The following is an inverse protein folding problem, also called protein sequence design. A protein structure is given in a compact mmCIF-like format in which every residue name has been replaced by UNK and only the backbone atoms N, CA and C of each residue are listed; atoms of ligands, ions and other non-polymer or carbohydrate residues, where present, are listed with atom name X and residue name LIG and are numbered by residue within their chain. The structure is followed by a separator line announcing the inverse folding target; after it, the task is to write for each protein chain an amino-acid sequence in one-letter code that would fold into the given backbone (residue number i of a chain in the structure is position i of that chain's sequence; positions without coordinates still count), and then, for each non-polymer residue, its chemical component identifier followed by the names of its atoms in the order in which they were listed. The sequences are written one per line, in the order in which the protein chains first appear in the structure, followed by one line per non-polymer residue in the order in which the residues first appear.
data_IF_996344191015
#
_entry.id   IF_996344191015
#
_cell.length_a   1.000
_cell.length_b   1.000
_cell.length_c   1.000
_cell.angle_alpha   90.00
_cell.angle_beta   90.00
_cell.angle_gamma   90.00
#
_symmetry.space_group_name_H-M   'P 1'
#
loop_
_entity.id
_entity.type
_entity.pdbx_description
1 polymer ?
#
# COMPACT_ATOMS: atom_id res chain seq x y z
N UNK A 1 22.05 -6.62 28.35
CA UNK A 1 21.29 -7.43 27.52
C UNK A 1 20.02 -6.78 26.69
N UNK A 2 20.51 -7.44 25.04
CA UNK A 2 19.62 -6.61 24.52
C UNK A 2 18.22 -7.07 24.24
N UNK A 3 17.50 -5.72 24.76
CA UNK A 3 16.07 -6.53 24.37
C UNK A 3 15.58 -6.79 23.13
N UNK A 4 15.17 -7.95 22.67
CA UNK A 4 14.97 -8.23 21.19
C UNK A 4 13.32 -7.47 21.16
N UNK A 5 13.45 -6.11 21.22
CA UNK A 5 11.89 -5.88 20.26
C UNK A 5 11.44 -6.35 19.61
N UNK A 6 10.44 -7.27 19.53
CA UNK A 6 9.44 -7.86 18.34
C UNK A 6 9.26 -7.61 17.38
N UNK A 7 9.64 -6.72 16.17
CA UNK A 7 9.24 -5.87 14.92
C UNK A 7 8.02 -7.03 14.43
N UNK A 8 6.94 -6.92 15.16
CA UNK A 8 5.48 -8.01 14.21
C UNK A 8 5.37 -6.71 13.06
N UNK A 9 5.88 -7.45 11.68
CA UNK A 9 5.64 -6.31 10.74
C UNK A 9 4.08 -6.50 9.99
N UNK A 10 3.32 -7.56 10.64
CA UNK A 10 1.65 -7.71 10.34
C UNK A 10 1.09 -7.47 11.44
N UNK A 11 0.60 -6.04 11.29
CA UNK A 11 -0.26 -5.63 12.23
C UNK A 11 -1.93 -5.54 12.33
N UNK A 12 -2.20 -5.19 11.18
CA UNK A 12 -3.37 -5.90 10.67
C UNK A 12 -3.38 -6.30 9.23
N UNK A 13 -2.89 -7.39 8.95
CA UNK A 13 -2.76 -7.97 7.99
C UNK A 13 -4.68 -8.03 6.66
N UNK A 14 -5.84 -7.76 7.15
CA UNK A 14 -6.66 -7.25 6.73
C UNK A 14 -6.46 -6.35 5.60
N UNK A 15 -6.06 -5.02 6.31
CA UNK A 15 -6.23 -3.70 5.91
C UNK A 15 -4.51 -3.88 4.48
N UNK A 16 -3.12 -4.64 5.16
CA UNK A 16 -2.10 -4.59 4.18
C UNK A 16 -2.55 -5.52 3.24
N UNK A 17 -2.94 -6.91 3.29
CA UNK A 17 -3.46 -7.90 2.27
C UNK A 17 -4.40 -6.59 1.41
N UNK A 18 -5.54 -6.34 1.67
CA UNK A 18 -6.65 -5.43 1.05
C UNK A 18 -6.01 -4.72 -0.16
N UNK A 19 -5.01 -3.59 0.31
CA UNK A 19 -3.88 -2.98 -0.28
C UNK A 19 -3.14 -3.29 -1.49
N UNK A 20 -2.48 -4.54 -0.86
CA UNK A 20 -1.47 -5.17 -1.19
C UNK A 20 -2.45 -6.07 -2.95
N UNK A 21 -3.50 -6.37 -2.59
CA UNK A 21 -3.96 -7.19 -3.58
C UNK A 21 -4.59 -5.78 -4.77
N UNK A 22 -5.27 -4.65 -3.86
CA UNK A 22 -5.74 -3.73 -5.02
C UNK A 22 -4.30 -3.30 -5.92
N UNK A 23 -3.35 -3.05 -5.22
CA UNK A 23 -2.10 -2.09 -5.88
C UNK A 23 -1.69 -3.41 -6.87
N UNK A 24 -1.98 -4.70 -6.42
CA UNK A 24 -1.35 -5.58 -7.65
C UNK A 24 -2.37 -5.73 -8.98
N UNK A 25 -3.57 -5.56 -8.79
CA UNK A 25 -4.55 -5.49 -9.36
C UNK A 25 -4.58 -4.52 -10.52
N UNK A 26 -4.48 -3.23 -10.05
CA UNK A 26 -4.37 -2.03 -10.63
C UNK A 26 -3.06 -2.08 -11.55
N UNK A 27 -2.10 -2.58 -11.05
CA UNK A 27 -1.02 -2.52 -12.06
C UNK A 27 -1.20 -3.68 -12.99
N UNK A 28 -1.53 -4.83 -12.84
CA UNK A 28 -1.72 -5.74 -13.91
C UNK A 28 -2.84 -5.51 -14.87
N UNK A 29 -3.97 -4.40 -14.17
CA UNK A 29 -4.60 -3.83 -15.39
C UNK A 29 -4.40 -2.80 -16.15
N UNK A 30 -3.92 -1.93 -15.40
CA UNK A 30 -2.97 -1.08 -16.42
C UNK A 30 -1.80 -1.74 -17.31
N UNK A 31 -1.03 -2.88 -16.94
CA UNK A 31 -0.69 -3.83 -18.14
C UNK A 31 -1.29 -4.10 -18.92
N UNK A 32 -2.39 -4.59 -18.87
CA UNK A 32 -3.25 -5.49 -19.89
C UNK A 32 -3.24 -3.77 -20.84
N UNK A 33 -3.96 -2.79 -20.26
CA UNK A 33 -4.22 -1.39 -20.91
C UNK A 33 -2.87 -1.32 -22.16
N UNK A 34 -2.05 -1.20 -21.77
CA UNK A 34 -0.84 -0.95 -22.22
C UNK A 34 -0.49 -1.90 -23.51
N UNK A 35 -0.71 -3.06 -23.01
CA UNK A 35 -0.64 -3.60 -24.01
C UNK A 35 -1.70 -3.95 -25.33
N UNK A 36 -3.07 -3.50 -24.67
CA UNK A 36 -3.76 -3.74 -25.79
C UNK A 36 -3.71 -2.55 -26.82
N UNK A 37 -3.23 -1.46 -25.67
CA UNK A 37 -2.73 0.08 -26.54
C UNK A 37 -1.67 -0.05 -27.65
N UNK A 38 -0.74 -0.88 -27.29
CA UNK A 38 0.51 -1.50 -27.84
C UNK A 38 -0.22 -2.37 -29.23
N UNK A 39 -0.58 -3.17 -29.42
CA UNK A 39 -1.40 -4.25 -29.81
C UNK A 39 -1.99 -3.02 -31.19
N UNK A 40 -2.76 -2.47 -30.87
CA UNK A 40 -3.89 -1.45 -31.96
C UNK A 40 -2.77 -0.41 -32.54
N UNK A 41 -1.95 0.25 -31.67
CA UNK A 41 -0.96 1.20 -32.29
C UNK A 41 -0.03 0.33 -32.78
N UNK A 42 0.40 -0.77 -33.02
CA UNK A 42 1.30 -1.38 -34.16
C UNK A 42 0.85 -1.98 -35.32
N UNK A 43 -0.30 -2.48 -35.23
CA UNK A 43 -1.45 -2.41 -36.56
C UNK A 43 -1.64 -1.26 -37.22
N UNK A 44 -2.28 -0.42 -36.86
CA UNK A 44 -2.68 1.23 -37.49
C UNK A 44 -1.26 1.93 -37.89
N UNK A 45 -0.08 1.59 -37.41
CA UNK A 45 1.22 2.24 -37.89
C UNK A 45 1.60 1.23 -39.34
N UNK A 46 1.98 0.33 -38.22
CA UNK A 46 2.48 -0.80 -39.49
C UNK A 46 1.58 -1.98 -39.51
N UNK A 47 1.06 -1.56 -40.89
CA UNK A 47 -0.52 -3.39 -41.25
C UNK A 47 0.72 -4.19 -41.51
N UNK A 48 0.09 -5.32 -40.99
CA UNK A 48 0.25 -6.96 -41.45
C UNK A 48 2.47 -6.79 -40.47
N UNK A 49 2.59 -6.66 -39.61
CA UNK A 49 3.79 -6.60 -38.70
C UNK A 49 3.81 -7.69 -37.73
N UNK A 50 2.72 -8.19 -37.82
CA UNK A 50 2.41 -9.46 -36.18
C UNK A 50 2.42 -10.98 -37.20
N UNK A 51 2.16 -10.65 -38.98
CA UNK A 51 2.24 -12.03 -40.06
C UNK A 51 3.53 -12.09 -40.86
N UNK A 52 4.11 -10.46 -40.56
CA UNK A 52 5.74 -10.51 -41.41
C UNK A 52 6.87 -11.58 -41.07
N UNK A 53 7.46 -11.48 -41.44
CA UNK A 53 8.97 -12.16 -41.18
C UNK A 53 9.26 -12.17 -39.87
N UNK A 54 8.90 -10.94 -38.98
CA UNK A 54 9.32 -10.72 -37.66
C UNK A 54 8.36 -10.91 -36.96
N UNK A 55 6.85 -11.48 -37.03
CA UNK A 55 6.53 -10.81 -36.21
C UNK A 55 6.18 -11.87 -35.16
N UNK A 56 6.93 -13.10 -35.38
CA UNK A 56 6.84 -14.15 -34.24
C UNK A 56 7.82 -13.15 -32.99
N UNK A 57 8.73 -13.08 -33.42
CA UNK A 57 9.75 -12.21 -32.31
C UNK A 57 8.76 -11.05 -32.16
N UNK A 58 8.32 -10.25 -32.63
CA UNK A 58 7.08 -9.24 -31.77
C UNK A 58 6.32 -9.80 -30.62
N UNK A 59 5.62 -10.93 -31.39
CA UNK A 59 4.70 -11.70 -29.88
C UNK A 59 5.72 -12.57 -29.36
N UNK A 60 6.63 -12.75 -29.28
CA UNK A 60 7.71 -13.21 -28.14
C UNK A 60 7.97 -12.27 -27.13
N UNK A 61 8.35 -11.11 -28.17
CA UNK A 61 8.72 -9.90 -26.93
C UNK A 61 7.44 -9.05 -26.41
N UNK A 62 6.06 -9.56 -26.56
CA UNK A 62 5.01 -8.77 -26.17
C UNK A 62 4.86 -9.96 -24.78
N UNK A 63 4.40 -11.06 -25.15
CA UNK A 63 4.88 -12.10 -24.45
C UNK A 63 5.72 -11.88 -22.84
N UNK A 64 6.78 -12.05 -23.54
CA UNK A 64 7.59 -11.53 -22.06
C UNK A 64 7.55 -10.41 -21.26
N UNK A 65 6.94 -9.60 -22.36
CA UNK A 65 6.90 -7.93 -21.51
C UNK A 65 5.35 -8.32 -20.65
N UNK A 66 4.34 -8.97 -21.24
CA UNK A 66 3.63 -9.80 -20.27
C UNK A 66 3.64 -10.51 -18.54
N UNK A 67 4.43 -11.69 -19.21
CA UNK A 67 5.12 -12.08 -17.98
C UNK A 67 6.08 -11.67 -16.95
N UNK A 68 7.43 -10.79 -17.35
CA UNK A 68 7.94 -9.73 -16.74
C UNK A 68 7.06 -8.66 -15.77
N UNK A 69 6.09 -8.32 -16.69
CA UNK A 69 5.31 -6.94 -15.76
C UNK A 69 4.54 -7.75 -14.69
N UNK A 70 3.74 -8.79 -15.10
CA UNK A 70 3.01 -9.34 -13.68
C UNK A 70 4.14 -9.58 -12.98
N UNK A 71 5.04 -10.35 -13.13
CA UNK A 71 6.15 -10.68 -12.25
C UNK A 71 6.60 -9.52 -11.32
N UNK A 72 6.74 -8.00 -11.95
CA UNK A 72 7.36 -6.60 -11.06
C UNK A 72 5.74 -6.48 -10.42
N UNK A 73 4.36 -6.61 -11.03
CA UNK A 73 3.09 -5.97 -10.48
C UNK A 73 2.98 -7.05 -8.78
N UNK A 74 2.94 -8.26 -9.14
CA UNK A 74 3.16 -9.14 -7.52
C UNK A 74 4.42 -8.46 -6.99
N UNK A 75 5.68 -8.09 -7.31
CA UNK A 75 6.53 -7.73 -6.44
C UNK A 75 6.40 -6.48 -6.05
N UNK A 76 5.75 -5.40 -6.33
CA UNK A 76 5.37 -4.26 -6.21
C UNK A 76 4.27 -4.39 -5.06
N UNK A 77 3.31 -5.44 -5.59
CA UNK A 77 2.07 -6.07 -4.31
C UNK A 77 2.64 -6.41 -3.54
N UNK A 78 4.11 -7.01 -2.66
CA UNK A 78 4.22 -7.56 -1.65
C UNK A 78 5.10 -6.75 -0.91
N UNK A 79 6.13 -5.86 -1.85
CA UNK A 79 6.96 -4.35 -1.39
C UNK A 79 5.24 -3.51 -0.83
N UNK A 80 4.83 -3.27 -1.12
CA UNK A 80 3.32 -2.20 -0.47
C UNK A 80 3.34 -2.94 0.56
N UNK A 81 3.05 -4.01 0.82
CA UNK A 81 2.60 -4.77 2.48
C UNK A 81 3.46 -4.05 3.10
N UNK A 82 5.02 -4.22 3.09
CA UNK A 82 5.82 -3.23 3.86
C UNK A 82 5.61 -1.97 4.22
N UNK A 83 5.50 -0.94 2.65
CA UNK A 83 5.10 0.02 3.07
C UNK A 83 3.68 0.44 3.86
N UNK A 84 2.71 -0.57 3.93
CA UNK A 84 1.56 -0.09 4.57
C UNK A 84 1.83 -0.26 5.94
N UNK A 85 2.64 -0.92 6.62
CA UNK A 85 2.52 -0.93 7.93
C UNK A 85 3.07 0.13 8.21
N UNK A 86 3.83 1.16 8.24
CA UNK A 86 3.77 2.72 8.68
C UNK A 86 2.35 3.18 9.13
N UNK A 87 1.25 2.58 8.01
CA UNK A 87 0.49 3.20 8.28
C UNK A 87 -0.87 2.77 9.21
N UNK A 88 -0.81 1.31 8.70
CA UNK A 88 -1.16 -0.17 9.90
C UNK A 88 -0.77 0.06 11.24
N UNK A 89 0.37 0.39 11.63
CA UNK A 89 0.83 0.16 12.92
C UNK A 89 0.37 0.99 13.53
N UNK A 90 0.52 2.32 13.26
CA UNK A 90 0.43 3.64 14.18
C UNK A 90 -1.13 3.47 14.29
N UNK A 91 -2.13 3.56 13.13
CA UNK A 91 -3.78 3.19 13.37
C UNK A 91 -4.16 1.90 14.25
N UNK A 92 -3.26 1.06 14.33
CA UNK A 92 -3.55 0.25 15.75
C UNK A 92 -3.46 0.47 17.06
N UNK A 93 -2.03 1.28 17.07
CA UNK A 93 -2.11 1.97 18.38
C UNK A 93 -2.83 3.15 18.90
N UNK A 94 -3.36 4.06 17.80
CA UNK A 94 -3.96 5.25 18.31
C UNK A 94 -5.32 4.92 18.40
N UNK A 95 -5.72 3.69 17.77
CA UNK A 95 -6.97 2.63 18.11
C UNK A 95 -7.32 2.00 19.80
N UNK A 96 -6.01 1.71 20.32
CA UNK A 96 -5.49 0.65 21.74
C UNK A 96 -5.91 2.28 22.74
N UNK A 97 -5.14 3.08 22.10
CA UNK A 97 -4.40 4.25 23.33
C UNK A 97 -6.26 5.18 23.35
N UNK A 98 -6.59 5.17 22.34
CA UNK A 98 -8.20 6.02 22.54
C UNK A 98 -9.02 4.97 23.29
N UNK A 99 -8.81 3.92 23.66
CA UNK A 99 -10.17 2.69 23.64
C UNK A 99 -9.93 3.00 25.42
N UNK A 100 -8.42 2.90 25.70
CA UNK A 100 -8.09 2.85 27.08
C UNK A 100 -8.59 4.21 27.41
N UNK A 101 -8.51 5.30 26.85
CA UNK A 101 -8.81 6.21 27.33
C UNK A 101 -10.68 6.36 27.67
N UNK A 102 -10.96 5.93 26.55
CA UNK A 102 -12.57 5.78 26.62
C UNK A 102 -13.29 4.82 27.78
N UNK A 103 -12.45 3.89 28.19
CA UNK A 103 -13.08 2.49 29.24
C UNK A 103 -11.57 3.29 30.65
N UNK A 104 -11.33 3.82 30.76
CA UNK A 104 -10.49 5.21 32.28
C UNK A 104 -11.65 5.96 32.37
N UNK A 105 -11.91 6.91 31.15
CA UNK A 105 -11.92 8.25 31.64
C UNK A 105 -10.88 9.15 31.63
N UNK A 106 -9.63 8.82 31.67
CA UNK A 106 -8.66 9.25 31.98
C UNK A 106 -7.86 10.44 31.00
N UNK A 107 -8.96 11.45 30.61
CA UNK A 107 -8.27 12.44 29.75
C UNK A 107 -6.58 13.12 29.59
N UNK A 108 -6.08 13.14 30.67
CA UNK A 108 -4.20 13.42 31.09
C UNK A 108 -3.81 12.77 29.92
N UNK A 109 -4.53 11.82 29.76
CA UNK A 109 -3.03 10.60 28.92
C UNK A 109 -3.00 11.25 27.90
N UNK A 110 -1.95 11.77 27.02
CA UNK A 110 -1.47 11.65 25.65
C UNK A 110 -1.12 10.82 24.83
N UNK A 111 -1.89 10.51 23.38
CA UNK A 111 -1.36 9.55 22.75
C UNK A 111 -0.24 10.01 21.90
N UNK A 112 0.22 8.88 21.55
CA UNK A 112 1.87 9.40 20.96
C UNK A 112 1.93 7.90 20.32
N UNK A 113 2.92 8.60 18.68
CA UNK A 113 3.62 7.12 18.17
C UNK A 113 4.94 6.93 17.98
N UNK A 114 5.45 6.07 17.42
CA UNK A 114 6.97 6.07 17.23
C UNK A 114 7.26 7.07 16.22
N UNK A 115 9.30 7.69 16.45
CA UNK A 115 9.52 7.91 15.57
C UNK A 115 9.93 7.11 14.27
N UNK A 116 8.79 8.37 12.85
CA UNK A 116 8.81 7.63 11.73
C UNK A 116 7.80 7.40 11.47
N UNK A 117 6.55 7.24 12.25
CA UNK A 117 5.30 6.66 11.93
C UNK A 117 4.53 7.64 10.99
N UNK A 118 3.42 7.69 10.28
CA UNK A 118 3.02 8.58 9.13
C UNK A 118 1.91 9.21 9.91
N UNK A 119 1.25 9.08 10.85
CA UNK A 119 0.49 9.63 11.49
C UNK A 119 0.57 10.54 12.20
N UNK A 120 1.86 10.91 12.89
CA UNK A 120 2.42 12.16 13.76
C UNK A 120 1.00 13.54 14.01
N UNK A 121 0.98 14.04 12.79
CA UNK A 121 -0.15 15.51 12.63
C UNK A 121 -1.45 14.89 13.52
N UNK A 122 -1.85 13.35 12.81
CA UNK A 122 -3.39 13.42 13.51
C UNK A 122 -3.45 13.01 14.93
N UNK A 123 -1.91 12.51 15.56
CA UNK A 123 -2.18 12.65 17.12
C UNK A 123 -2.09 13.78 17.52
N UNK A 124 -1.50 14.78 16.75
CA UNK A 124 -1.18 16.24 17.55
C UNK A 124 -2.64 16.69 18.16
N UNK A 125 -3.79 16.28 16.72
CA UNK A 125 -4.98 16.85 16.54
C UNK A 125 -5.94 16.59 17.56
N UNK A 126 -5.54 14.55 17.87
CA UNK A 126 -6.26 14.17 18.92
C UNK A 126 -5.89 14.62 20.04
N UNK A 127 -4.91 15.12 20.30
CA UNK A 127 -4.02 15.02 21.64
C UNK A 127 -5.10 16.64 22.00
N UNK A 128 -4.77 17.45 21.13
CA UNK A 128 -5.73 18.99 20.86
C UNK A 128 -7.16 19.04 21.65
N UNK A 129 -7.55 18.14 20.85
CA UNK A 129 -9.29 18.11 21.09
C UNK A 129 -9.26 16.94 22.56
N UNK A 130 -8.49 16.48 22.91
CA UNK A 130 -8.70 15.69 24.20
C UNK A 130 -8.47 16.57 25.62
N UNK A 131 -7.32 17.44 25.59
CA UNK A 131 -6.90 18.61 25.97
C UNK A 131 -7.92 19.64 26.31
N UNK A 132 -8.72 19.98 25.23
CA UNK A 132 -9.60 21.37 25.02
C UNK A 132 -11.31 21.01 25.84
N UNK A 133 -11.15 19.19 25.70
CA UNK A 133 -12.88 19.16 26.42
C UNK A 133 -12.34 18.63 27.60
N UNK A 134 -11.20 18.44 28.33
CA UNK A 134 -10.60 18.82 29.72
C UNK A 134 -11.49 19.70 30.53
N UNK A 135 -10.55 20.98 29.71
CA UNK A 135 -10.70 22.34 30.40
C UNK A 135 -12.63 22.58 30.34
N UNK A 136 -13.16 22.14 29.70
CA UNK A 136 -15.28 22.20 29.55
C UNK A 136 -15.46 21.19 30.83
N UNK A 137 -15.28 19.90 31.65
CA UNK A 137 -15.79 19.32 32.71
C UNK A 137 -15.26 20.34 34.23
#
# INVERSE_FOLDING_TARGET
MAEFRRRIILVNKKLQLKYAFIISGVLIFMLLLVEYHTYLTINLAIPNLLTSAVGEQIKQIHFWLIVNGTVYALFIGVVSIYISHKIAGPIFKIKKQLKEILETGDTSKKIFLRKGDELADLVEVINEYISKSTIKK
#
